data_IF_764392733000
#
_entry.id   IF_764392733000
#
_cell.length_a   1.000
_cell.length_b   1.000
_cell.length_c   1.000
_cell.angle_alpha   90.00
_cell.angle_beta   90.00
_cell.angle_gamma   90.00
#
_symmetry.space_group_name_H-M   'P 1'
#
loop_
_entity.id
_entity.type
_entity.pdbx_description
1 polymer ?
#
# COMPACT_ATOMS: atom_id res chain seq x y z
N UNK A 1 13.19 27.24 50.42
CA UNK A 1 13.52 28.11 49.27
C UNK A 1 14.06 27.21 47.99
N UNK A 2 15.33 26.64 48.28
CA UNK A 2 16.01 25.67 47.40
C UNK A 2 14.82 24.81 47.23
N UNK A 3 14.59 23.89 47.57
CA UNK A 3 13.36 22.93 46.80
C UNK A 3 12.14 23.80 46.16
N UNK A 4 11.94 24.64 45.97
CA UNK A 4 10.74 25.41 45.43
C UNK A 4 11.48 25.65 43.85
N UNK A 5 12.61 26.27 44.19
CA UNK A 5 13.70 26.53 43.14
C UNK A 5 13.91 25.60 42.35
N UNK A 6 14.41 24.15 42.63
CA UNK A 6 14.30 23.11 42.13
C UNK A 6 13.05 22.20 41.08
N UNK A 7 11.82 22.63 41.92
CA UNK A 7 10.83 22.28 41.37
C UNK A 7 10.25 23.20 40.22
N UNK A 8 10.44 24.27 39.81
CA UNK A 8 9.90 25.67 39.23
C UNK A 8 11.18 25.11 38.49
N UNK A 9 12.28 24.96 38.30
CA UNK A 9 13.01 24.27 36.97
C UNK A 9 12.90 22.83 36.33
N UNK A 10 12.05 22.14 37.30
CA UNK A 10 11.97 20.36 36.68
C UNK A 10 10.89 20.17 36.11
N UNK A 11 9.46 21.00 36.55
CA UNK A 11 8.45 21.41 35.99
C UNK A 11 8.32 21.31 34.58
N UNK A 12 8.83 22.23 33.91
CA UNK A 12 8.55 22.42 32.70
C UNK A 12 9.63 21.45 31.83
N UNK A 13 10.69 20.92 32.40
CA UNK A 13 11.31 20.00 31.69
C UNK A 13 10.36 18.78 31.30
N UNK A 14 9.91 18.44 32.51
CA UNK A 14 8.75 17.39 32.65
C UNK A 14 7.41 17.09 31.35
N UNK A 15 6.57 18.89 31.85
CA UNK A 15 6.08 19.16 30.67
C UNK A 15 6.14 18.49 29.27
N UNK A 16 7.45 19.03 29.01
CA UNK A 16 8.50 18.51 27.52
C UNK A 16 8.68 16.90 27.12
N UNK A 17 8.89 16.30 28.16
CA UNK A 17 8.86 14.95 27.61
C UNK A 17 8.05 14.51 27.87
N UNK A 18 6.45 14.75 28.51
CA UNK A 18 4.86 14.46 28.61
C UNK A 18 4.38 14.73 27.35
N UNK A 19 4.70 15.79 26.47
CA UNK A 19 4.07 16.57 25.33
C UNK A 19 4.48 15.44 24.21
N UNK A 20 5.82 14.39 24.09
CA UNK A 20 5.91 14.06 23.10
C UNK A 20 5.12 13.36 22.44
N UNK A 21 4.22 12.56 22.73
CA UNK A 21 3.22 11.79 22.09
C UNK A 21 1.94 12.60 21.97
N UNK A 22 2.22 13.73 21.56
CA UNK A 22 0.67 14.65 20.44
C UNK A 22 0.82 13.84 19.41
N UNK A 23 -0.50 13.07 19.25
CA UNK A 23 -1.41 13.08 18.34
C UNK A 23 -1.64 13.82 17.45
N UNK A 24 -1.08 14.40 16.51
CA UNK A 24 -2.14 15.68 15.64
C UNK A 24 -3.28 15.22 14.97
N UNK A 25 -4.39 15.81 14.66
CA UNK A 25 -5.30 15.47 14.17
C UNK A 25 -5.02 14.71 12.55
N UNK A 26 -5.18 13.89 12.19
CA UNK A 26 -4.69 13.58 10.93
C UNK A 26 -6.07 14.26 9.91
N UNK A 27 -5.90 15.05 9.09
CA UNK A 27 -7.01 15.56 7.95
C UNK A 27 -7.84 14.00 7.77
N UNK A 28 -9.11 14.87 7.75
CA UNK A 28 -10.38 13.31 7.44
C UNK A 28 -10.06 12.74 6.02
N UNK A 29 -9.68 11.73 5.73
CA UNK A 29 -9.40 11.14 4.46
C UNK A 29 -10.87 10.46 4.16
N UNK A 30 -11.45 10.72 3.10
CA UNK A 30 -12.92 10.36 2.28
C UNK A 30 -12.63 9.78 0.98
N UNK A 31 -13.45 9.22 0.33
CA UNK A 31 -13.64 8.33 -0.85
C UNK A 31 -13.19 9.60 -2.07
N UNK A 32 -13.31 10.57 -1.84
CA UNK A 32 -13.12 11.52 -2.94
C UNK A 32 -11.51 11.55 -2.79
N UNK A 33 -10.78 12.02 -1.60
CA UNK A 33 -9.57 12.08 -1.68
C UNK A 33 -8.70 10.65 -2.16
N UNK A 34 -9.20 9.58 -1.35
CA UNK A 34 -9.20 8.10 -1.99
C UNK A 34 -9.20 8.34 -3.92
N UNK A 35 -10.28 8.54 -4.60
CA UNK A 35 -10.54 8.38 -5.64
C UNK A 35 -9.12 9.70 -6.41
N UNK A 36 -9.01 10.95 -5.91
CA UNK A 36 -8.07 11.82 -6.78
C UNK A 36 -6.32 11.09 -6.40
N UNK A 37 -6.23 10.39 -5.28
CA UNK A 37 -5.14 9.53 -4.88
C UNK A 37 -4.69 8.81 -5.51
N UNK A 38 -5.61 7.73 -6.42
CA UNK A 38 -5.71 6.40 -7.04
C UNK A 38 -5.81 6.60 -8.25
N UNK A 39 -4.33 5.66 -8.81
CA UNK A 39 -4.47 5.79 -10.40
C UNK A 39 -5.39 5.14 -11.28
N UNK A 40 -5.29 5.56 -12.58
CA UNK A 40 -6.46 5.50 -13.30
C UNK A 40 -6.27 3.73 -13.50
N UNK A 41 -5.58 2.88 -13.66
CA UNK A 41 -5.96 1.47 -12.81
C UNK A 41 -6.25 0.81 -11.82
N UNK A 42 -6.81 1.65 -11.44
CA UNK A 42 -7.23 0.92 -9.88
C UNK A 42 -8.79 0.47 -10.31
N UNK A 43 -9.10 -0.28 -10.00
CA UNK A 43 -10.39 -0.74 -9.32
C UNK A 43 -11.40 -0.75 -8.25
N UNK A 44 -11.95 0.30 -8.12
CA UNK A 44 -12.59 0.40 -7.10
C UNK A 44 -13.82 -0.36 -6.53
N UNK A 45 -14.86 -1.13 -7.40
CA UNK A 45 -15.76 -1.89 -7.64
C UNK A 45 -17.13 -1.38 -6.96
N UNK A 46 -17.21 -0.31 -6.86
CA UNK A 46 -18.09 0.65 -6.12
C UNK A 46 -19.35 0.38 -6.66
N UNK A 47 -19.28 0.72 -8.22
CA UNK A 47 -20.36 0.81 -9.27
C UNK A 47 -20.41 -0.25 -10.04
N UNK A 48 -21.19 -0.94 -10.76
CA UNK A 48 -21.32 -1.93 -11.70
C UNK A 48 -20.87 -1.15 -12.85
N UNK A 49 -20.65 -0.19 -13.35
CA UNK A 49 -19.64 0.06 -14.70
C UNK A 49 -18.42 0.02 -14.25
N UNK A 50 -17.45 -0.22 -12.87
CA UNK A 50 -16.63 -0.04 -12.77
C UNK A 50 -16.12 -1.75 -12.62
N UNK A 51 -17.18 -2.35 -11.81
CA UNK A 51 -17.27 -4.06 -11.88
C UNK A 51 -16.82 -4.31 -13.34
N UNK A 52 -17.85 -4.03 -14.41
CA UNK A 52 -18.16 -4.19 -15.98
C UNK A 52 -16.52 -3.48 -16.39
N UNK A 53 -16.07 -2.90 -16.05
CA UNK A 53 -14.73 -2.06 -16.59
C UNK A 53 -13.82 -3.44 -15.95
N UNK A 54 -13.44 -3.90 -14.79
CA UNK A 54 -12.48 -4.86 -14.54
C UNK A 54 -12.98 -6.09 -15.29
N UNK A 55 -14.17 -6.47 -15.64
CA UNK A 55 -14.67 -7.99 -16.50
C UNK A 55 -13.87 -7.64 -17.82
N UNK A 56 -14.08 -6.39 -18.29
CA UNK A 56 -13.90 -6.21 -19.95
C UNK A 56 -12.60 -6.42 -19.52
N UNK A 57 -11.38 -5.44 -19.08
CA UNK A 57 -10.30 -5.40 -19.13
C UNK A 57 -8.95 -6.77 -18.91
N UNK A 58 -10.27 -7.62 -18.05
CA UNK A 58 -9.79 -8.85 -17.30
C UNK A 58 -9.83 -9.69 -18.55
N UNK A 59 -11.14 -10.34 -19.21
CA UNK A 59 -11.66 -10.22 -20.69
C UNK A 59 -10.02 -10.24 -21.48
N UNK A 60 -10.02 -9.15 -22.14
CA UNK A 60 -9.05 -8.49 -22.98
C UNK A 60 -7.61 -9.28 -22.64
N UNK A 61 -7.01 -9.05 -21.37
CA UNK A 61 -5.93 -9.96 -21.26
C UNK A 61 -6.01 -11.41 -20.99
N UNK A 62 -6.84 -11.67 -21.47
CA UNK A 62 -6.74 -13.52 -21.04
C UNK A 62 -6.65 -13.46 -22.55
N UNK A 63 -7.47 -12.72 -23.46
CA UNK A 63 -7.49 -12.78 -24.70
C UNK A 63 -6.30 -12.44 -25.62
N UNK A 64 -5.55 -12.04 -25.22
CA UNK A 64 -4.43 -10.63 -25.56
C UNK A 64 -3.21 -12.21 -24.74
N UNK A 65 -3.24 -13.23 -23.87
CA UNK A 65 -2.11 -14.54 -23.52
C UNK A 65 -0.96 -14.24 -24.86
N UNK A 66 -0.08 -14.56 -24.55
CA UNK A 66 0.71 -14.79 -25.95
C UNK A 66 0.86 -16.47 -25.95
N UNK A 67 0.83 -17.47 -25.25
CA UNK A 67 1.10 -18.16 -24.99
C UNK A 67 -0.01 -19.72 -24.59
N UNK A 68 -1.36 -18.91 -24.66
CA UNK A 68 -2.21 -19.81 -24.05
C UNK A 68 -2.83 -20.22 -22.93
N UNK A 69 -1.37 -19.66 -21.87
CA UNK A 69 -1.72 -19.94 -20.83
C UNK A 69 -2.73 -18.61 -20.19
N UNK A 70 -3.45 -18.42 -19.30
CA UNK A 70 -3.85 -17.27 -18.57
C UNK A 70 -3.01 -16.80 -16.79
N UNK A 71 -2.28 -16.26 -17.06
CA UNK A 71 -1.71 -16.27 -15.58
C UNK A 71 -1.78 -15.18 -14.57
N UNK A 72 -2.15 -15.50 -13.02
CA UNK A 72 -2.09 -14.58 -12.39
C UNK A 72 -1.10 -14.35 -11.51
N UNK A 73 -0.99 -13.12 -10.68
CA UNK A 73 0.75 -13.01 -9.97
C UNK A 73 -0.39 -12.35 -8.67
N UNK A 74 -0.62 -12.96 -7.08
CA UNK A 74 -1.26 -12.62 -6.37
C UNK A 74 -0.05 -12.23 -5.15
N UNK A 75 0.08 -10.14 -5.14
CA UNK A 75 1.34 -10.13 -3.87
C UNK A 75 0.38 -9.68 -2.68
N UNK A 76 0.67 -10.51 -1.70
CA UNK A 76 0.17 -10.08 -0.47
C UNK A 76 1.09 -9.35 0.02
N UNK A 77 0.67 -8.51 1.60
CA UNK A 77 0.89 -7.45 2.07
C UNK A 77 2.29 -8.33 2.81
N UNK A 78 3.31 -6.93 3.12
CA UNK A 78 4.53 -7.89 4.13
C UNK A 78 5.14 -6.87 5.07
N UNK A 79 4.46 -5.76 4.98
CA UNK A 79 5.46 -4.85 5.90
C UNK A 79 6.32 -3.86 5.63
N UNK A 80 7.45 -4.39 6.51
CA UNK A 80 9.00 -4.00 6.18
C UNK A 80 9.62 -5.14 5.31
N UNK A 81 8.55 -6.25 5.19
CA UNK A 81 9.32 -7.35 4.46
C UNK A 81 9.11 -7.29 3.10
N UNK A 82 8.86 -6.18 2.59
CA UNK A 82 8.43 -6.41 1.05
C UNK A 82 9.44 -6.55 0.00
N UNK A 83 11.03 -6.36 0.51
CA UNK A 83 11.88 -6.04 -0.35
C UNK A 83 12.04 -8.28 -0.52
N UNK A 84 11.47 -8.86 0.27
CA UNK A 84 11.66 -10.30 -0.29
C UNK A 84 10.68 -10.80 -1.28
N UNK A 85 9.44 -10.11 -1.41
CA UNK A 85 8.92 -9.99 -3.00
C UNK A 85 9.74 -9.39 -3.94
N UNK A 86 9.78 -8.51 -3.74
CA UNK A 86 10.59 -8.29 -5.23
C UNK A 86 12.21 -8.58 -5.24
N UNK A 87 12.49 -9.33 -4.10
CA UNK A 87 13.84 -10.01 -4.35
C UNK A 87 13.45 -11.71 -5.50
N UNK A 88 12.38 -12.26 -5.16
CA UNK A 88 11.29 -13.18 -5.81
C UNK A 88 11.38 -12.97 -6.99
N UNK A 89 10.79 -11.71 -7.14
CA UNK A 89 10.63 -11.20 -9.27
C UNK A 89 11.94 -11.21 -9.86
N UNK A 90 13.00 -10.83 -9.03
CA UNK A 90 13.84 -10.88 -10.09
C UNK A 90 14.62 -11.82 -10.07
N UNK A 91 15.02 -12.78 -9.00
CA UNK A 91 15.26 -14.09 -9.07
C UNK A 91 14.82 -14.74 -9.70
N UNK A 92 12.98 -14.67 -9.65
CA UNK A 92 12.31 -15.94 -11.01
C UNK A 92 12.77 -15.41 -12.49
N UNK A 93 12.86 -13.77 -12.97
CA UNK A 93 13.26 -13.14 -14.30
C UNK A 93 15.01 -13.92 -14.50
N UNK A 94 15.55 -13.74 -13.89
CA UNK A 94 17.23 -14.48 -13.42
C UNK A 94 16.75 -15.80 -13.80
N UNK A 95 15.82 -16.66 -13.03
CA UNK A 95 15.74 -18.37 -13.66
C UNK A 95 15.34 -18.34 -15.22
N UNK A 96 15.35 -17.29 -15.68
CA UNK A 96 14.52 -17.03 -17.13
C UNK A 96 13.44 -17.96 -17.24
N UNK A 97 12.65 -17.95 -16.05
CA UNK A 97 11.39 -19.36 -16.58
C UNK A 97 10.03 -18.43 -15.64
N UNK A 98 10.07 -16.85 -15.53
CA UNK A 98 9.09 -16.02 -14.82
C UNK A 98 8.12 -16.20 -16.15
N UNK A 99 6.45 -16.91 -15.92
CA UNK A 99 5.19 -16.21 -16.87
C UNK A 99 5.15 -14.92 -16.95
N UNK A 100 4.96 -14.21 -18.32
CA UNK A 100 4.44 -13.53 -18.51
C UNK A 100 2.71 -12.96 -18.27
N UNK A 101 2.43 -12.28 -16.59
CA UNK A 101 1.67 -12.64 -15.95
C UNK A 101 0.13 -11.47 -16.87
N UNK A 102 -0.78 -12.20 -17.06
CA UNK A 102 -1.65 -11.19 -17.71
C UNK A 102 -2.45 -10.11 -16.49
N UNK A 103 -2.54 -10.65 -15.30
CA UNK A 103 -2.83 -9.94 -13.93
C UNK A 103 -1.77 -9.55 -13.39
N UNK A 104 -1.45 -8.89 -12.38
CA UNK A 104 -1.01 -8.64 -11.30
C UNK A 104 -1.86 -7.83 -10.49
N UNK A 105 -2.03 -8.18 -9.03
CA UNK A 105 -2.80 -7.59 -7.92
C UNK A 105 -1.90 -7.90 -6.73
N UNK A 106 -2.12 -7.10 -5.86
CA UNK A 106 -1.49 -6.74 -4.79
C UNK A 106 -2.19 -5.76 -3.34
N UNK A 107 -1.63 -6.35 -2.44
CA UNK A 107 -2.62 -5.49 -1.07
C UNK A 107 -1.29 -5.00 -0.10
N UNK A 108 -1.69 -3.66 0.28
CA UNK A 108 -0.66 -2.95 1.39
C UNK A 108 0.53 -2.83 0.41
N UNK A 109 1.56 -3.43 0.86
CA UNK A 109 3.08 -3.69 0.54
C UNK A 109 3.35 -4.44 -0.84
N UNK A 110 2.48 -5.11 -1.40
CA UNK A 110 2.17 -5.78 -2.54
C UNK A 110 1.84 -5.46 -3.46
N UNK A 111 1.34 -3.86 -3.54
CA UNK A 111 0.40 -3.48 -4.41
C UNK A 111 1.62 -1.94 -4.12
#
# INVERSE_FOLDING_TARGET
>A
MRHLRLLILLLPAVFLTLGACQTIPRPVFDAADLAAASPPWRYDFRTEDERARFVRETINAQNAAHDGAFDILALSGGGANGAYGAGVMVGWSQAGNRPDFEVVTGVSTGA
#
